data_IF_306220402607
#
_entry.id   IF_306220402607
#
_cell.length_a   1.000
_cell.length_b   1.000
_cell.length_c   1.000
_cell.angle_alpha   90.00
_cell.angle_beta   90.00
_cell.angle_gamma   90.00
#
_symmetry.space_group_name_H-M   'P 1'
#
loop_
_entity.id
_entity.type
_entity.pdbx_description
1 polymer ?
#
# COMPACT_ATOMS: atom_id res chain seq x y z
N UNK A 1 14.69 18.79 -13.86
CA UNK A 1 14.25 17.72 -12.72
C UNK A 1 14.49 16.34 -13.62
N UNK A 2 15.38 15.43 -12.39
CA UNK A 2 15.28 14.28 -12.90
C UNK A 2 14.18 12.89 -12.45
N UNK A 3 13.85 12.84 -13.53
CA UNK A 3 12.98 11.82 -13.51
C UNK A 3 13.05 10.68 -12.41
N UNK A 4 11.59 10.14 -11.56
CA UNK A 4 12.13 9.36 -10.79
C UNK A 4 10.65 8.12 -10.61
N UNK A 5 10.92 6.83 -10.21
CA UNK A 5 9.80 6.22 -10.23
C UNK A 5 9.08 7.03 -8.48
N UNK A 6 7.53 6.19 -8.09
CA UNK A 6 7.27 6.32 -7.00
C UNK A 6 7.47 5.15 -6.80
N UNK A 7 7.90 4.55 -5.40
CA UNK A 7 7.83 3.29 -4.98
C UNK A 7 7.11 3.21 -3.76
N UNK A 8 5.62 2.30 -3.62
CA UNK A 8 5.31 1.79 -2.84
C UNK A 8 5.55 0.28 -2.62
N UNK A 9 4.49 0.27 -1.15
CA UNK A 9 4.55 -1.11 -0.42
C UNK A 9 2.96 -1.91 -0.29
N UNK A 10 3.19 -2.79 -0.17
CA UNK A 10 1.62 -3.50 0.31
C UNK A 10 2.35 -4.21 1.16
N UNK A 11 0.78 -5.11 1.73
CA UNK A 11 1.18 -5.95 2.64
C UNK A 11 -0.21 -7.04 2.53
N UNK A 12 0.24 -8.13 2.32
CA UNK A 12 -1.09 -8.99 2.57
C UNK A 12 -0.85 -9.94 3.75
N UNK A 13 -1.84 -9.79 4.07
CA UNK A 13 -2.48 -10.44 5.94
C UNK A 13 -3.31 -11.26 5.71
N UNK A 14 -2.55 -12.55 5.85
CA UNK A 14 -4.15 -13.45 5.76
C UNK A 14 -4.50 -14.14 7.39
N UNK A 15 -5.23 -14.39 7.51
CA UNK A 15 -5.90 -15.39 8.89
C UNK A 15 -7.19 -15.95 8.75
N UNK A 16 -6.82 -17.31 9.27
CA UNK A 16 -8.17 -18.55 8.68
C UNK A 16 -8.85 -18.22 7.61
N UNK A 17 -7.83 -17.86 6.36
CA UNK A 17 -8.56 -18.11 5.26
C UNK A 17 -9.24 -17.34 4.75
N UNK A 18 -8.66 -15.94 5.54
CA UNK A 18 -9.25 -14.35 5.11
C UNK A 18 -8.12 -13.63 5.25
N UNK A 19 -8.67 -12.25 4.23
CA UNK A 19 -7.55 -11.88 4.04
C UNK A 19 -7.67 -9.90 4.44
N UNK A 20 -7.23 -9.61 5.23
CA UNK A 20 -7.14 -7.65 5.79
C UNK A 20 -7.51 -7.01 4.12
N UNK A 21 -8.01 -6.20 3.82
CA UNK A 21 -7.92 -5.48 2.88
C UNK A 21 -8.93 -3.75 4.22
N UNK A 22 -8.19 -3.28 3.14
CA UNK A 22 -8.68 -1.04 3.76
C UNK A 22 -9.77 -0.61 2.84
N UNK A 23 -10.40 -0.51 3.26
CA UNK A 23 -11.84 0.83 2.16
C UNK A 23 -11.20 1.72 2.42
N UNK A 24 -11.24 2.56 0.49
CA UNK A 24 -10.53 3.63 0.31
C UNK A 24 -11.31 4.58 -0.73
N UNK A 25 -11.71 6.00 -0.33
CA UNK A 25 -12.78 6.83 -0.93
C UNK A 25 -11.62 7.54 -1.99
N UNK A 26 -12.13 6.55 -3.59
CA UNK A 26 -11.50 7.35 -4.60
C UNK A 26 -12.51 8.31 -5.67
N UNK A 27 -12.22 9.12 -5.97
CA UNK A 27 -12.41 9.61 -7.96
C UNK A 27 -13.65 8.66 -8.59
N UNK A 28 -13.22 7.80 -8.39
CA UNK A 28 -14.16 6.08 -9.02
C UNK A 28 -14.97 5.98 -7.78
N UNK A 29 -15.43 6.19 -6.35
CA UNK A 29 -15.99 5.65 -5.74
C UNK A 29 -14.89 4.86 -4.60
N UNK A 30 -15.58 3.81 -3.61
CA UNK A 30 -15.25 3.11 -2.73
C UNK A 30 -14.52 1.73 -3.36
N UNK A 31 -12.93 2.00 -3.15
CA UNK A 31 -12.23 0.53 -3.78
C UNK A 31 -11.77 0.02 -2.38
N UNK A 32 -11.74 -1.11 -2.58
CA UNK A 32 -10.79 -2.25 -1.89
C UNK A 32 -9.00 -2.11 -2.12
N UNK A 33 -8.31 -2.42 -1.44
CA UNK A 33 -6.80 -2.46 -1.60
C UNK A 33 -6.28 -3.21 -0.40
N UNK A 34 -5.01 -3.42 -0.69
CA UNK A 34 -4.21 -4.59 0.65
C UNK A 34 -3.83 -3.31 1.31
N UNK A 35 -3.45 -2.86 2.90
CA UNK A 35 -2.75 -2.10 3.50
C UNK A 35 -1.84 -1.71 2.84
N UNK A 36 -1.54 -0.39 2.01
CA UNK A 36 -0.40 -0.11 0.96
C UNK A 36 -0.01 1.21 1.49
N UNK A 37 0.93 1.92 1.29
CA UNK A 37 1.79 2.82 1.11
C UNK A 37 3.15 3.46 0.84
N UNK A 38 3.50 4.91 0.60
CA UNK A 38 4.84 5.18 -0.25
C UNK A 38 5.86 4.51 0.71
N UNK A 39 7.16 4.15 0.44
CA UNK A 39 8.13 4.34 0.90
C UNK A 39 8.90 5.41 1.04
N UNK A 40 9.06 6.21 2.56
CA UNK A 40 9.64 7.25 2.56
C UNK A 40 11.31 7.17 2.78
N UNK A 41 11.79 8.52 2.51
CA UNK A 41 13.32 8.68 2.20
C UNK A 41 14.04 7.76 3.71
N UNK A 42 15.20 7.16 3.88
CA UNK A 42 15.60 6.61 4.23
C UNK A 42 14.90 5.30 5.41
N UNK A 43 13.69 4.82 4.88
CA UNK A 43 12.72 3.34 5.28
C UNK A 43 13.72 2.37 4.37
N UNK A 44 13.97 1.30 4.92
CA UNK A 44 13.72 -0.14 4.45
C UNK A 44 12.48 -0.67 3.92
N UNK A 45 12.57 -1.58 2.85
CA UNK A 45 11.34 -2.13 2.25
C UNK A 45 10.59 -2.97 3.36
N UNK A 46 11.33 -2.94 4.04
CA UNK A 46 10.55 -4.31 5.24
C UNK A 46 9.70 -3.15 6.19
N UNK A 47 10.36 -2.27 6.49
CA UNK A 47 10.37 -1.20 7.63
C UNK A 47 9.16 0.01 7.20
N UNK A 48 8.35 -0.06 5.43
CA UNK A 48 7.69 1.01 5.41
C UNK A 48 6.58 0.38 5.02
#
# INVERSE_FOLDING_TARGET
MTWKPNVTVATVIEQKGKYLLVEEQTTHGILFNQPAGHLEPNESIVNG
#
